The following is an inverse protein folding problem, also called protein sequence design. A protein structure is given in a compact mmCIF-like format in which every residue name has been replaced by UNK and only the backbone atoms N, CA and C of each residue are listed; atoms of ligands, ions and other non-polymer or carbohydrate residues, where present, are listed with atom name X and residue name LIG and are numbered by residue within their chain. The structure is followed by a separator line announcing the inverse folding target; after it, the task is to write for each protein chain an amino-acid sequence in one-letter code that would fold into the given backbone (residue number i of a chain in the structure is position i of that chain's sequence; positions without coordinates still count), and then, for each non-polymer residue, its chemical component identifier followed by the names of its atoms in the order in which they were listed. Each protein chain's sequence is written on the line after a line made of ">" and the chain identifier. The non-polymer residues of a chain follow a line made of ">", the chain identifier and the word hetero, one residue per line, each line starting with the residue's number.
data_IF_649166591433
#
_entry.id   IF_649166591433
#
_cell.length_a   1.000
_cell.length_b   1.000
_cell.length_c   1.000
_cell.angle_alpha   90.00
_cell.angle_beta   90.00
_cell.angle_gamma   90.00
#
_symmetry.space_group_name_H-M   'P 1'
#
loop_
_entity.id
_entity.type
_entity.pdbx_description
1 polymer ?
#
# COMPACT_ATOMS: atom_id res chain seq x y z
N UNK A 1 -7.14 -13.85 4.49
CA UNK A 1 -7.29 -12.33 4.26
C UNK A 1 -7.64 -12.11 3.37
N UNK A 2 -8.44 -11.27 2.95
CA UNK A 2 -8.91 -10.27 1.37
C UNK A 2 -8.05 -9.39 1.58
N UNK A 3 -7.61 -8.96 0.05
CA UNK A 3 -6.73 -7.96 0.00
C UNK A 3 -7.03 -6.35 0.89
N UNK A 4 -8.68 -6.33 0.99
CA UNK A 4 -8.70 -5.14 1.68
C UNK A 4 -8.32 -5.23 3.48
N UNK A 5 -8.76 -6.81 3.64
CA UNK A 5 -8.18 -6.98 5.37
C UNK A 5 -6.75 -6.61 5.43
N UNK A 6 -5.74 -7.16 4.33
CA UNK A 6 -4.37 -7.50 4.14
C UNK A 6 -3.83 -5.98 4.31
N UNK A 7 -4.26 -4.92 3.57
CA UNK A 7 -3.71 -3.28 3.81
C UNK A 7 -4.35 -2.60 5.15
N UNK A 8 -5.40 -3.19 5.63
CA UNK A 8 -5.76 -3.01 7.24
C UNK A 8 -5.24 -3.47 8.25
N UNK A 9 -4.63 -4.78 7.71
CA UNK A 9 -3.46 -5.24 8.82
C UNK A 9 -2.21 -4.83 8.64
N UNK A 10 -1.96 -4.61 7.75
CA UNK A 10 -0.79 -3.20 7.56
C UNK A 10 -0.56 -1.96 8.01
N UNK A 11 -1.54 -1.26 7.97
CA UNK A 11 -2.09 -0.36 8.29
C UNK A 11 -1.72 -0.18 9.97
N UNK A 12 -2.84 -1.33 11.19
CA UNK A 12 -2.55 -1.73 12.03
C UNK A 12 -1.10 -1.84 12.80
N UNK A 13 -0.04 -2.91 12.03
CA UNK A 13 1.45 -2.88 12.27
C UNK A 13 1.88 -1.67 12.44
N UNK A 14 1.65 -0.64 11.32
CA UNK A 14 2.31 0.55 10.75
C UNK A 14 2.10 1.21 11.83
N UNK A 15 0.56 1.78 12.62
CA UNK A 15 -0.02 2.48 13.19
C UNK A 15 0.40 2.60 14.40
N UNK A 16 0.68 0.90 15.45
CA UNK A 16 1.73 -0.07 15.91
C UNK A 16 3.16 0.86 16.37
N UNK A 17 3.74 0.77 14.90
CA UNK A 17 5.29 1.12 15.06
C UNK A 17 5.58 2.90 14.83
N UNK A 18 4.47 3.88 14.59
CA UNK A 18 4.47 5.16 14.44
C UNK A 18 4.23 5.32 16.37
N UNK A 19 3.53 4.67 17.25
CA UNK A 19 3.15 5.26 18.22
C UNK A 19 3.96 4.34 19.59
N UNK A 20 5.07 3.61 18.53
CA UNK A 20 5.56 2.79 20.18
C UNK A 20 4.89 2.08 21.26
N UNK A 21 3.91 1.15 20.02
CA UNK A 21 3.23 0.45 20.70
C UNK A 21 3.50 -1.12 20.19
N UNK A 22 3.01 -2.21 20.79
CA UNK A 22 3.65 -3.53 20.40
C UNK A 22 2.49 -3.95 19.65
N UNK A 23 3.25 -4.19 18.18
CA UNK A 23 2.36 -5.11 16.99
C UNK A 23 0.93 -6.09 17.49
N UNK A 24 -0.14 -5.71 17.18
CA UNK A 24 -0.93 -6.46 17.66
C UNK A 24 -0.60 -8.07 17.22
N UNK A 25 -0.56 -9.29 18.17
CA UNK A 25 -0.30 -10.76 17.90
C UNK A 25 -1.45 -11.04 17.53
N UNK A 26 -1.50 -11.91 16.74
CA UNK A 26 -3.12 -13.05 16.19
C UNK A 26 -3.91 -12.75 15.58
N UNK A 27 -3.59 -11.34 14.95
CA UNK A 27 -4.56 -10.75 14.01
C UNK A 27 -5.01 -11.71 12.51
N UNK A 28 -6.30 -11.90 12.89
CA UNK A 28 -6.98 -13.03 11.60
C UNK A 28 -7.82 -12.51 11.22
N UNK A 29 -8.64 -13.34 9.80
CA UNK A 29 -9.54 -12.89 8.92
C UNK A 29 -10.84 -12.29 9.58
N UNK A 30 -10.67 -12.88 11.22
CA UNK A 30 -11.84 -12.55 11.67
C UNK A 30 -12.28 -11.67 12.95
N UNK A 31 -10.60 -11.08 12.95
CA UNK A 31 -10.83 -10.04 13.98
C UNK A 31 -9.78 -8.79 13.04
N UNK A 32 -9.06 -8.74 12.34
CA UNK A 32 -8.22 -7.61 11.61
C UNK A 32 -9.25 -6.38 11.28
N UNK A 33 -10.82 -6.38 10.55
CA UNK A 33 -11.82 -5.45 10.24
C UNK A 33 -11.72 -4.18 12.14
N UNK A 34 -12.27 -6.02 13.13
CA UNK A 34 -12.60 -4.72 14.37
C UNK A 34 -11.65 -4.27 15.17
N UNK A 35 -10.29 -4.67 14.84
CA UNK A 35 -8.89 -3.87 14.78
C UNK A 35 -8.46 -2.87 14.47
N UNK A 36 -9.12 -3.06 13.44
CA UNK A 36 -8.60 -1.71 12.31
C UNK A 36 -9.89 -0.23 12.70
N UNK A 37 -10.65 -1.09 12.85
CA UNK A 37 -11.83 0.11 13.21
C UNK A 37 -11.91 0.70 14.65
N UNK A 38 -11.46 -0.13 15.28
CA UNK A 38 -11.09 0.50 17.12
C UNK A 38 -9.51 1.15 17.00
N UNK A 39 -9.02 1.49 15.60
CA UNK A 39 -7.86 2.60 15.81
C UNK A 39 -8.40 4.04 16.00
N UNK A 40 -7.67 4.72 16.69
CA UNK A 40 -7.97 5.81 16.99
C UNK A 40 -6.54 6.82 16.27
N UNK A 41 -7.27 7.59 15.66
CA UNK A 41 -6.44 8.59 14.09
C UNK A 41 -5.51 7.86 13.82
N UNK A 42 -6.33 6.71 12.50
CA UNK A 42 -5.32 6.17 11.66
C UNK A 42 -4.75 6.77 10.66
N UNK A 43 -4.79 8.42 10.30
CA UNK A 43 -4.05 8.66 9.71
C UNK A 43 -3.14 8.61 8.79
N UNK A 44 -2.32 8.88 9.94
CA UNK A 44 -0.66 8.96 9.49
C UNK A 44 -0.25 7.63 8.76
N UNK A 45 -0.65 6.05 9.63
CA UNK A 45 -0.62 4.73 9.16
C UNK A 45 -0.98 4.41 7.92
N UNK A 46 -2.11 5.21 7.99
CA UNK A 46 -2.94 4.84 6.65
C UNK A 46 -2.15 5.90 5.31
N UNK A 47 -1.96 6.66 5.02
CA UNK A 47 -1.16 7.60 4.40
C UNK A 47 0.43 7.11 3.92
N UNK A 48 0.94 6.45 4.87
CA UNK A 48 2.00 6.02 4.85
C UNK A 48 1.81 4.35 4.19
N UNK A 49 0.72 3.89 4.22
CA UNK A 49 0.61 2.65 4.20
C UNK A 49 0.13 2.87 2.17
N UNK A 50 -0.73 4.11 2.18
CA UNK A 50 -1.20 4.25 0.58
C UNK A 50 -0.24 4.88 0.07
N UNK A 51 0.95 5.05 0.22
CA UNK A 51 2.36 5.46 -0.42
C UNK A 51 3.23 5.10 -0.51
N UNK A 52 2.71 3.67 0.09
CA UNK A 52 4.11 2.85 0.11
C UNK A 52 4.14 1.84 -1.13
N UNK A 53 3.51 1.75 -2.21
CA UNK A 53 2.67 0.73 -3.13
C UNK A 53 4.26 0.83 -4.30
N UNK A 54 4.26 -0.50 -5.06
CA UNK A 54 5.22 -0.16 -6.40
C UNK A 54 4.34 0.19 -7.73
N UNK A 55 4.55 0.76 -8.56
CA UNK A 55 4.04 1.02 -10.13
C UNK A 55 4.00 -0.55 -10.52
N UNK A 56 2.86 -0.45 -10.64
CA UNK A 56 2.64 -2.18 -11.83
C UNK A 56 2.04 -1.51 -12.85
N UNK A 57 1.83 -0.84 -13.70
CA UNK A 57 1.42 -0.21 -15.05
C UNK A 57 0.15 -0.82 -15.32
N UNK A 58 -0.99 -1.31 -14.18
CA UNK A 58 -1.99 -2.25 -14.19
C UNK A 58 -2.87 -0.62 -14.92
N UNK A 59 -3.52 -1.05 -16.00
CA UNK A 59 -5.11 0.13 -15.86
C UNK A 59 -5.75 0.39 -14.76
N UNK A 60 -5.70 2.02 -14.80
CA UNK A 60 -5.87 2.50 -13.60
C UNK A 60 -8.06 3.25 -13.89
N UNK A 61 -8.78 3.24 -12.74
CA UNK A 61 -9.81 4.53 -13.58
C UNK A 61 -9.63 6.06 -13.95
N UNK A 62 -10.22 6.83 -14.89
CA UNK A 62 -10.20 7.85 -15.14
C UNK A 62 -10.09 8.72 -14.35
N UNK A 63 -10.14 9.49 -13.93
CA UNK A 63 -10.08 10.45 -12.86
C UNK A 63 -9.82 12.21 -13.84
N UNK A 64 -11.36 12.81 -13.47
CA UNK A 64 -10.79 14.35 -13.59
C UNK A 64 -9.92 15.49 -12.87
N UNK A 65 -10.32 14.58 -11.74
CA UNK A 65 -9.55 15.64 -10.65
C UNK A 65 -8.36 15.65 -10.24
N UNK A 66 -8.25 14.33 -10.20
CA UNK A 66 -6.67 13.34 -9.61
C UNK A 66 -6.08 12.45 -11.03
N UNK A 67 -4.99 12.55 -10.53
CA UNK A 67 -3.73 11.60 -11.42
C UNK A 67 -4.09 10.25 -10.91
N UNK A 68 -3.97 8.69 -11.28
CA UNK A 68 -4.37 7.58 -10.64
C UNK A 68 -3.22 6.80 -11.10
N UNK A 69 -2.13 6.43 -10.18
CA UNK A 69 -1.04 5.23 -10.32
C UNK A 69 -2.14 3.72 -9.53
N UNK A 70 -1.85 2.47 -10.65
CA UNK A 70 -1.95 1.18 -10.05
C UNK A 70 -0.62 1.03 -9.18
N UNK A 71 -1.06 0.63 -8.37
CA UNK A 71 0.09 0.36 -7.16
C UNK A 71 0.31 -0.96 -6.64
N UNK A 72 1.37 -1.82 -6.09
CA UNK A 72 1.74 -3.09 -5.55
C UNK A 72 2.30 -3.28 -4.35
N UNK A 73 1.90 -3.72 -3.21
CA UNK A 73 3.12 -4.26 -2.40
C UNK A 73 3.27 -5.77 -1.81
N UNK A 74 4.50 -6.04 -1.28
CA UNK A 74 4.51 -7.49 -1.27
C UNK A 74 3.49 -7.59 0.66
N UNK A 75 2.65 -8.28 0.72
CA UNK A 75 2.16 -8.97 2.07
C UNK A 75 3.26 -9.65 2.93
N UNK A 76 3.06 -9.55 4.13
CA UNK A 76 3.36 -10.82 5.07
C UNK A 76 3.77 -11.78 4.55
N UNK A 77 2.88 -12.32 4.05
CA UNK A 77 2.76 -14.07 3.72
C UNK A 77 3.52 -14.30 2.29
N UNK A 78 3.93 -13.12 1.60
CA UNK A 78 5.06 -13.14 0.39
C UNK A 78 3.65 -12.90 -0.64
N UNK A 79 2.51 -12.87 -0.45
CA UNK A 79 1.29 -12.38 -1.90
C UNK A 79 1.63 -11.15 -2.23
N UNK A 80 1.12 -10.60 -3.27
CA UNK A 80 1.09 -9.09 -3.35
C UNK A 80 -0.22 -8.67 -3.56
N UNK A 81 -0.92 -7.14 -2.82
CA UNK A 81 -2.09 -6.36 -3.64
C UNK A 81 -1.44 -5.57 -3.26
N UNK A 82 -2.41 -5.35 -4.46
CA UNK A 82 -2.89 -4.34 -5.62
C UNK A 82 -3.98 -2.97 -4.82
N UNK A 83 -3.61 -1.64 -5.42
CA UNK A 83 -5.25 -0.70 -5.23
C UNK A 83 -4.20 0.42 -6.13
N UNK A 84 -5.75 1.60 -6.00
CA UNK A 84 -5.31 2.58 -7.32
C UNK A 84 -4.93 3.90 -6.31
N UNK A 85 -3.56 4.10 -6.29
CA UNK A 85 -3.13 5.10 -5.49
C UNK A 85 -3.60 6.72 -6.32
N UNK A 86 -4.61 7.47 -5.97
CA UNK A 86 -5.30 8.35 -6.18
C UNK A 86 -4.00 9.66 -5.70
N UNK A 87 -3.47 11.12 -6.24
CA UNK A 87 -2.97 11.63 -6.09
C UNK A 87 -3.24 13.22 -6.88
N UNK A 88 -2.33 14.62 -6.87
CA UNK A 88 -2.66 15.68 -7.19
C UNK A 88 -3.94 16.41 -6.53
N UNK A 89 -4.93 16.35 -7.41
CA UNK A 89 -6.33 17.58 -7.21
C UNK A 89 -5.87 19.17 -6.63
N UNK A 90 -4.79 19.44 -6.83
CA UNK A 90 -4.67 20.80 -6.68
C UNK A 90 -4.37 21.34 -5.19
N UNK A 91 -4.47 22.48 -4.77
CA UNK A 91 -4.82 23.20 -3.60
C UNK A 91 -5.99 22.34 -2.27
N UNK A 92 -6.71 22.28 -3.15
CA UNK A 92 -7.97 21.89 -2.45
C UNK A 92 -8.59 19.72 -2.66
N UNK A 93 -7.27 19.53 -2.93
CA UNK A 93 -7.50 18.25 -3.61
C UNK A 93 -7.33 17.14 -1.99
N UNK A 94 -8.21 16.13 -1.68
CA UNK A 94 -8.20 15.31 -0.50
C UNK A 94 -8.20 13.86 -1.37
N UNK A 95 -6.90 13.45 -1.82
CA UNK A 95 -6.81 12.11 -2.37
C UNK A 95 -6.54 11.30 -1.42
N UNK A 96 -6.45 11.27 -0.20
CA UNK A 96 -6.32 10.36 0.95
C UNK A 96 -7.67 10.03 1.40
N UNK A 97 -8.62 10.62 1.28
CA UNK A 97 -10.21 10.81 1.92
C UNK A 97 -11.00 9.68 0.46
N UNK A 98 -10.37 9.28 -0.61
CA UNK A 98 -11.26 8.12 -1.31
C UNK A 98 -10.62 6.70 -0.48
N UNK A 99 -11.39 6.30 -0.84
CA UNK A 99 -11.41 4.77 -0.16
C UNK A 99 -11.46 3.70 -1.31
N UNK A 100 -9.74 3.72 -1.05
CA UNK A 100 -8.70 3.28 -1.44
C UNK A 100 -8.54 1.82 -1.14
N UNK A 101 -8.74 1.37 0.00
CA UNK A 101 -9.04 0.28 0.78
C UNK A 101 -9.78 -0.58 -0.11
N UNK A 102 -11.50 -0.13 0.03
CA UNK A 102 -12.15 -1.46 -0.56
C UNK A 102 -12.10 -1.88 -2.39
N UNK A 103 -11.08 -0.73 -2.58
CA UNK A 103 -10.71 -1.10 -4.09
C UNK A 103 -9.25 -2.35 -4.41
N UNK A 104 -9.03 -3.13 -3.33
CA UNK A 104 -7.83 -4.02 -3.01
C UNK A 104 -8.07 -5.00 -3.92
N UNK A 105 -7.32 -5.71 -4.44
CA UNK A 105 -7.16 -6.44 -5.46
C UNK A 105 -6.06 -7.48 -4.99
N UNK A 106 -5.74 -8.69 -5.44
CA UNK A 106 -4.52 -9.33 -5.42
C UNK A 106 -3.70 -9.60 -6.62
N UNK A 107 -2.32 -9.25 -6.75
CA UNK A 107 -1.70 -9.57 -8.26
C UNK A 107 -1.12 -10.20 -8.02
N UNK A 108 -0.32 -10.91 -9.06
CA UNK A 108 0.72 -11.69 -9.54
C UNK A 108 1.58 -11.13 -9.74
N UNK A 109 2.94 -10.96 -9.70
CA UNK A 109 4.17 -10.93 -10.26
C UNK A 109 4.48 -11.59 -11.77
N UNK A 110 4.28 -11.56 -12.44
CA UNK A 110 4.45 -12.47 -13.93
C UNK A 110 6.06 -12.72 -13.80
N UNK A 111 6.97 -11.59 -13.55
CA UNK A 111 8.34 -12.03 -13.99
C UNK A 111 9.26 -10.43 -13.16
N UNK A 112 10.21 -10.60 -13.48
CA UNK A 112 11.04 -9.95 -12.74
C UNK A 112 12.57 -10.01 -13.81
N UNK A 113 12.89 -8.43 -14.09
CA UNK A 113 13.96 -7.90 -14.78
C UNK A 113 14.96 -6.95 -13.74
N UNK A 114 16.23 -7.74 -13.63
CA UNK A 114 17.37 -7.17 -13.20
C UNK A 114 18.19 -6.42 -14.07
N UNK A 115 18.94 -5.26 -14.20
CA UNK A 115 19.57 -4.41 -14.80
C UNK A 115 20.76 -4.10 -14.44
N UNK A 116 22.21 -5.47 -14.39
CA UNK A 116 23.41 -5.22 -14.06
C UNK A 116 24.30 -3.93 -14.95
N UNK A 117 24.40 -3.10 -14.51
CA UNK A 117 25.18 -1.91 -15.18
C UNK A 117 26.51 -1.55 -14.29
N UNK A 118 27.84 -2.34 -15.13
CA UNK A 118 28.80 -2.68 -15.29
C UNK A 118 29.92 -1.17 -15.48
N UNK A 119 30.56 -0.77 -14.76
CA UNK A 119 31.61 0.34 -15.50
C UNK A 119 33.01 -0.24 -15.05
N UNK A 120 34.00 -0.08 -15.87
CA UNK A 120 35.18 -0.46 -16.13
C UNK A 120 36.43 1.16 -16.40
N UNK A 121 37.19 0.83 -15.97
CA UNK A 121 37.93 1.61 -15.68
C UNK A 121 40.33 0.95 -16.50
N UNK A 122 40.66 1.45 -16.89
CA UNK A 122 41.99 1.05 -17.16
C UNK A 122 42.78 0.62 -15.88
N UNK A 123 43.16 -0.69 -15.92
CA UNK A 123 44.48 -1.07 -15.00
C UNK A 123 45.67 -0.28 -15.05
N UNK A 124 46.55 0.68 -13.59
CA UNK A 124 47.68 0.92 -13.81
C UNK A 124 48.81 -0.30 -14.12
#
# INVERSE_FOLDING_TARGET
>A
MTPEQKIKHLILIRHAELNDQPVPQNVTTDTVDELYDAIDEPWDARNEVRCSGEETGLPTPCSRHYEVDAVARQYLDGSWIGWNYFYGGGKHGEPEAIDWIEDAYDVVVTGETTIIKRQFAKAA
#
